data_IF_206586133736
#
_entry.id   IF_206586133736
#
_cell.length_a   1.000
_cell.length_b   1.000
_cell.length_c   1.000
_cell.angle_alpha   90.00
_cell.angle_beta   90.00
_cell.angle_gamma   90.00
#
_symmetry.space_group_name_H-M   'P 1'
#
loop_
_entity.id
_entity.type
_entity.pdbx_description
1 polymer ?
#
# COMPACT_ATOMS: atom_id res chain seq x y z
N UNK A 1 80.07 1.09 -2.92
CA UNK A 1 79.54 0.06 -3.44
C UNK A 1 78.72 -0.72 -2.44
N UNK A 2 77.82 -1.56 -2.90
CA UNK A 2 76.82 -2.22 -2.75
C UNK A 2 74.78 -1.60 -2.86
N UNK A 3 74.54 -2.13 -3.54
CA UNK A 3 73.53 -2.83 -3.71
C UNK A 3 72.22 -2.70 -2.73
N UNK A 4 70.74 -1.94 -3.03
CA UNK A 4 69.59 -2.96 -2.44
C UNK A 4 69.01 -3.45 -3.88
N UNK A 5 68.21 -4.08 -3.85
CA UNK A 5 67.36 -4.96 -4.98
C UNK A 5 66.04 -4.66 -4.61
N UNK A 6 65.49 -5.10 -5.99
CA UNK A 6 63.90 -5.18 -6.06
C UNK A 6 62.82 -4.50 -5.84
N UNK A 7 62.39 -4.47 -7.67
CA UNK A 7 60.96 -4.41 -7.88
C UNK A 7 59.40 -5.27 -7.06
N UNK A 8 58.62 -4.48 -6.68
CA UNK A 8 57.49 -5.28 -7.21
C UNK A 8 56.43 -4.56 -6.77
N UNK A 9 56.29 -3.88 -8.37
CA UNK A 9 54.95 -3.05 -8.56
C UNK A 9 53.93 -4.10 -8.79
N UNK A 10 52.45 -3.82 -7.95
CA UNK A 10 51.36 -4.83 -7.79
C UNK A 10 50.45 -3.63 -8.35
N UNK A 11 49.56 -3.46 -9.15
CA UNK A 11 48.33 -2.18 -9.60
C UNK A 11 47.25 -3.19 -8.70
N UNK A 12 46.46 -1.74 -7.82
CA UNK A 12 45.05 -2.03 -7.57
C UNK A 12 44.48 -1.44 -8.41
N UNK A 13 43.63 -2.00 -9.05
CA UNK A 13 42.56 -2.52 -10.16
C UNK A 13 41.54 -1.98 -9.17
N UNK A 14 40.28 -1.72 -9.14
CA UNK A 14 39.42 -1.28 -8.22
C UNK A 14 37.77 -2.44 -8.65
N UNK A 15 38.01 -2.87 -7.65
CA UNK A 15 37.19 -4.41 -7.49
C UNK A 15 35.79 -3.75 -7.88
N UNK A 16 35.10 -4.06 -8.91
CA UNK A 16 34.39 -4.23 -9.58
C UNK A 16 33.24 -4.93 -8.79
N UNK A 17 31.68 -3.90 -8.04
CA UNK A 17 31.03 -5.02 -7.64
C UNK A 17 30.04 -5.25 -8.78
N UNK A 18 30.21 -6.56 -9.00
CA UNK A 18 29.58 -7.28 -9.75
C UNK A 18 27.96 -7.48 -9.18
N UNK A 19 26.90 -6.51 -9.76
CA UNK A 19 25.35 -6.38 -9.60
C UNK A 19 24.86 -7.76 -10.43
N UNK A 20 25.17 -8.78 -9.61
CA UNK A 20 24.35 -10.17 -10.26
C UNK A 20 22.68 -9.58 -10.21
N UNK A 21 22.24 -8.97 -10.89
CA UNK A 21 20.27 -8.67 -11.12
C UNK A 21 19.96 -9.28 -11.75
N UNK A 22 20.04 -10.68 -11.79
CA UNK A 22 19.10 -11.66 -12.45
C UNK A 22 18.67 -12.78 -11.76
N UNK A 23 17.13 -12.42 -11.62
CA UNK A 23 15.95 -13.28 -10.86
C UNK A 23 14.75 -12.38 -11.59
N UNK A 24 14.19 -12.81 -13.21
CA UNK A 24 13.26 -12.55 -13.70
C UNK A 24 12.27 -13.51 -12.81
N UNK A 25 11.47 -12.33 -12.52
CA UNK A 25 10.24 -13.13 -11.26
C UNK A 25 9.30 -13.68 -12.21
N UNK A 26 9.32 -14.34 -12.90
CA UNK A 26 8.91 -14.94 -14.37
C UNK A 26 7.96 -16.48 -12.86
N UNK A 27 7.10 -16.25 -12.08
CA UNK A 27 5.86 -16.79 -12.13
C UNK A 27 4.85 -16.53 -12.82
N UNK A 28 4.66 -17.82 -14.12
CA UNK A 28 3.57 -17.61 -15.00
C UNK A 28 2.29 -17.59 -14.47
N UNK A 29 2.03 -15.98 -14.72
CA UNK A 29 0.41 -15.10 -14.71
C UNK A 29 -0.43 -16.50 -15.13
N UNK A 30 -1.10 -17.44 -14.88
CA UNK A 30 -2.12 -17.98 -15.12
C UNK A 30 -2.96 -17.07 -15.35
N UNK A 31 -4.00 -17.05 -16.52
CA UNK A 31 -4.89 -15.83 -16.94
C UNK A 31 -5.84 -15.74 -16.02
N UNK A 32 -6.56 -16.92 -15.21
CA UNK A 32 -7.19 -17.08 -14.22
C UNK A 32 -6.71 -16.73 -12.82
N UNK A 33 -5.66 -16.54 -12.09
CA UNK A 33 -4.67 -16.14 -10.77
C UNK A 33 -5.52 -14.37 -10.43
N UNK A 34 -6.11 -14.29 -9.12
CA UNK A 34 -6.23 -13.53 -8.89
C UNK A 34 -5.33 -12.81 -8.15
N UNK A 35 -5.22 -11.72 -8.26
CA UNK A 35 -4.01 -10.80 -7.80
C UNK A 35 -3.74 -9.67 -6.66
N UNK A 36 -3.27 -10.36 -5.62
CA UNK A 36 -2.66 -9.21 -4.69
C UNK A 36 -1.74 -7.87 -5.18
N UNK A 37 -1.87 -6.82 -5.50
CA UNK A 37 -0.84 -6.54 -5.94
C UNK A 37 -0.16 -5.24 -4.58
N UNK A 38 1.18 -5.29 -4.38
CA UNK A 38 1.85 -4.13 -3.88
C UNK A 38 2.53 -3.02 -4.12
N UNK A 39 2.55 -1.91 -4.20
CA UNK A 39 3.26 -0.57 -4.56
C UNK A 39 4.04 -0.09 -3.14
N UNK A 40 5.08 -0.10 -3.52
CA UNK A 40 5.98 0.76 -2.66
C UNK A 40 7.41 1.69 -3.12
N UNK A 41 7.89 2.08 -2.03
CA UNK A 41 8.96 2.86 -2.82
C UNK A 41 10.20 2.10 -1.87
N UNK A 42 9.56 0.94 -1.11
CA UNK A 42 10.57 0.19 -0.98
C UNK A 42 10.99 -1.19 -1.31
N UNK A 43 12.10 -1.37 -1.55
CA UNK A 43 12.55 -2.26 -2.10
C UNK A 43 13.35 -3.80 -0.98
N UNK A 44 13.69 -2.82 0.34
CA UNK A 44 13.90 -3.85 1.51
C UNK A 44 12.93 -5.05 2.00
N UNK A 45 11.73 -4.75 1.32
CA UNK A 45 10.29 -5.58 1.64
C UNK A 45 10.49 -6.30 0.38
N UNK A 46 10.93 -6.18 -0.67
CA UNK A 46 10.62 -7.50 -1.76
C UNK A 46 11.19 -8.95 -1.55
N UNK A 47 11.41 -9.08 -1.15
CA UNK A 47 12.28 -10.64 -0.70
C UNK A 47 11.26 -11.08 0.00
N UNK A 48 10.98 -10.36 1.69
CA UNK A 48 9.78 -10.99 2.05
C UNK A 48 8.45 -10.76 1.93
N UNK A 49 8.37 -10.73 0.51
CA UNK A 49 7.04 -10.10 0.29
C UNK A 49 6.62 -11.39 -0.84
N UNK A 50 7.85 -11.30 -1.37
CA UNK A 50 8.08 -13.18 -2.33
C UNK A 50 7.69 -13.84 -1.74
N UNK A 51 8.55 -14.31 -0.48
CA UNK A 51 8.25 -15.24 0.11
C UNK A 51 6.91 -15.48 0.73
N UNK A 52 6.32 -14.29 1.74
CA UNK A 52 4.66 -14.53 1.63
C UNK A 52 3.99 -14.62 0.05
N UNK A 53 4.40 -14.56 -0.68
CA UNK A 53 4.05 -14.69 -1.77
C UNK A 53 3.79 -16.10 -2.08
N UNK A 54 4.98 -16.87 -2.30
CA UNK A 54 4.76 -18.55 -2.38
C UNK A 54 4.17 -19.43 -1.46
N UNK A 55 4.18 -18.79 -0.36
CA UNK A 55 3.63 -19.28 1.20
C UNK A 55 1.85 -19.20 0.55
N UNK A 56 1.47 -17.86 0.46
CA UNK A 56 -0.05 -17.79 0.32
C UNK A 56 -0.22 -18.70 -1.19
N UNK A 57 0.44 -18.64 -1.90
CA UNK A 57 -0.23 -19.25 -3.26
C UNK A 57 -0.08 -20.76 -3.13
N UNK A 58 0.40 -21.29 -2.08
CA UNK A 58 0.44 -22.41 -1.74
C UNK A 58 -0.92 -22.36 -0.74
N UNK A 59 -1.22 -22.14 -0.16
CA UNK A 59 -2.39 -22.51 0.65
C UNK A 59 -3.85 -22.01 0.08
N UNK A 60 -3.77 -20.73 -0.89
CA UNK A 60 -4.46 -20.41 -2.02
C UNK A 60 -4.16 -20.61 -3.62
N UNK A 61 -4.41 -21.84 -3.76
CA UNK A 61 -4.37 -22.00 -5.47
C UNK A 61 -4.80 -21.31 -6.16
N UNK A 62 -4.95 -20.63 -6.94
CA UNK A 62 -5.13 -19.12 -7.76
C UNK A 62 -5.53 -17.99 -7.16
N UNK A 63 -4.49 -17.52 -5.99
CA UNK A 63 -4.04 -16.57 -5.46
C UNK A 63 -2.59 -16.10 -5.72
N UNK A 64 -2.02 -15.13 -6.77
CA UNK A 64 -0.77 -14.64 -6.49
C UNK A 64 -0.68 -12.86 -6.09
N UNK A 65 0.83 -12.81 -5.25
CA UNK A 65 1.09 -11.64 -4.86
C UNK A 65 2.28 -11.39 -5.52
N UNK A 66 1.70 -9.65 -6.02
CA UNK A 66 2.84 -9.30 -7.12
C UNK A 66 3.00 -8.38 -6.45
N UNK A 67 4.97 -7.84 -6.27
CA UNK A 67 5.21 -6.57 -5.97
C UNK A 67 5.55 -5.64 -6.90
N UNK A 68 5.75 -4.64 -6.97
CA UNK A 68 6.56 -3.70 -8.06
C UNK A 68 7.16 -2.28 -7.32
N UNK A 69 8.60 -2.16 -6.83
CA UNK A 69 8.94 -1.40 -6.18
C UNK A 69 9.24 0.24 -6.85
N UNK A 70 8.72 1.02 -6.84
CA UNK A 70 8.54 2.39 -7.29
C UNK A 70 10.09 2.99 -8.25
N UNK A 71 11.39 2.86 -7.32
CA UNK A 71 12.45 3.03 -7.84
C UNK A 71 12.59 2.25 -9.04
N UNK A 72 12.66 0.92 -9.44
CA UNK A 72 12.51 -0.37 -10.22
C UNK A 72 12.14 0.33 -11.72
N UNK A 73 10.31 0.50 -11.21
CA UNK A 73 9.80 0.82 -12.75
C UNK A 73 10.13 2.57 -13.21
N UNK A 74 10.53 3.87 -12.03
CA UNK A 74 11.11 4.84 -12.59
C UNK A 74 12.15 4.66 -13.70
N UNK A 75 12.67 3.45 -13.48
CA UNK A 75 14.17 3.16 -14.07
C UNK A 75 13.73 2.16 -15.09
N UNK A 76 13.20 1.77 -15.18
CA UNK A 76 12.38 0.86 -16.23
C UNK A 76 11.16 0.70 -16.65
N UNK A 77 10.81 1.23 -18.15
CA UNK A 77 9.54 1.07 -18.52
C UNK A 77 9.17 0.20 -19.16
N UNK A 78 10.02 -1.43 -18.72
CA UNK A 78 9.19 -2.26 -19.00
C UNK A 78 8.42 -2.99 -17.50
N UNK A 79 9.05 -2.68 -16.21
CA UNK A 79 8.51 -2.56 -14.99
C UNK A 79 7.73 -2.02 -14.98
N UNK A 80 7.39 -0.68 -15.63
CA UNK A 80 6.26 0.32 -15.45
C UNK A 80 5.21 -0.39 -16.22
N UNK A 81 5.16 -0.66 -17.49
CA UNK A 81 4.29 -2.00 -18.43
C UNK A 81 3.79 -2.76 -17.72
N UNK A 82 4.82 -3.23 -16.95
CA UNK A 82 4.16 -5.12 -16.22
C UNK A 82 3.49 -4.67 -14.92
N UNK A 83 3.53 -3.27 -14.18
CA UNK A 83 2.82 -2.71 -12.55
C UNK A 83 0.98 -2.38 -13.14
N UNK A 84 2.02 -1.64 -14.51
CA UNK A 84 0.19 -1.48 -15.33
C UNK A 84 -0.82 -2.50 -15.49
N UNK A 85 0.13 -3.51 -15.89
CA UNK A 85 -1.03 -4.43 -16.54
C UNK A 85 -1.74 -5.50 -14.77
N UNK A 86 -0.60 -5.28 -14.13
CA UNK A 86 -0.56 -5.85 -12.48
C UNK A 86 -2.22 -5.20 -12.28
N UNK A 87 -1.89 -4.14 -12.11
CA UNK A 87 -3.13 -3.27 -11.56
C UNK A 87 -4.52 -3.23 -12.24
N UNK A 88 -4.17 -3.35 -13.80
CA UNK A 88 -5.86 -3.57 -14.23
C UNK A 88 -5.96 -4.97 -13.99
N UNK A 89 -5.63 -5.86 -13.49
CA UNK A 89 -5.67 -7.38 -13.33
C UNK A 89 -6.00 -7.09 -11.68
N UNK A 90 -5.52 -6.69 -10.99
CA UNK A 90 -5.62 -6.93 -9.65
C UNK A 90 -7.24 -6.91 -9.27
N UNK A 91 -7.57 -7.58 -7.45
CA UNK A 91 -8.22 -7.05 -6.86
C UNK A 91 -8.05 -6.61 -5.96
N UNK A 92 -6.96 -6.96 -5.43
CA UNK A 92 -6.86 -5.94 -4.43
C UNK A 92 -5.14 -5.10 -4.42
N UNK A 93 -5.51 -4.18 -4.37
CA UNK A 93 -4.10 -3.15 -4.04
C UNK A 93 -3.32 -2.39 -2.58
N UNK A 94 -2.47 -2.64 -2.21
CA UNK A 94 -1.65 -2.31 -1.47
C UNK A 94 -0.77 -1.27 -2.04
N UNK A 95 -0.75 0.08 -1.32
CA UNK A 95 0.14 1.20 -1.85
C UNK A 95 0.53 1.55 -0.58
N UNK A 96 2.31 1.46 -0.58
CA UNK A 96 2.72 2.26 1.04
C UNK A 96 3.95 3.27 0.47
N UNK A 97 3.81 4.49 1.12
CA UNK A 97 5.51 4.98 0.92
C UNK A 97 5.26 5.86 -0.71
N UNK A 98 4.48 6.02 -1.18
CA UNK A 98 4.24 6.74 -2.42
C UNK A 98 4.22 8.01 -2.91
N UNK A 99 5.45 9.11 -2.31
CA UNK A 99 5.11 10.13 -2.24
C UNK A 99 5.40 11.24 -3.16
N UNK A 100 6.38 10.95 -3.72
CA UNK A 100 7.19 12.04 -5.19
C UNK A 100 5.87 11.36 -6.42
N UNK A 101 5.72 12.31 -6.39
CA UNK A 101 5.60 12.74 -8.13
C UNK A 101 5.79 11.60 -9.27
N UNK A 102 6.76 11.81 -9.26
CA UNK A 102 7.69 10.72 -10.25
C UNK A 102 7.42 9.24 -10.18
N UNK A 103 7.05 8.99 -8.87
CA UNK A 103 6.55 7.61 -8.25
C UNK A 103 5.08 7.71 -8.95
N UNK A 104 4.39 8.11 -8.66
CA UNK A 104 2.60 8.19 -8.30
C UNK A 104 1.80 8.52 -9.47
N UNK A 105 2.58 9.36 -10.30
CA UNK A 105 1.91 10.53 -11.13
C UNK A 105 1.77 9.20 -12.33
N UNK A 106 2.88 8.18 -12.95
CA UNK A 106 3.19 7.99 -14.12
C UNK A 106 1.92 6.26 -13.98
N UNK A 107 1.29 6.03 -12.91
CA UNK A 107 0.40 4.78 -12.36
C UNK A 107 -0.91 5.26 -11.95
N UNK A 108 -1.16 6.60 -11.55
CA UNK A 108 -2.29 7.17 -10.65
C UNK A 108 -3.71 7.21 -11.59
N UNK A 109 -3.68 7.62 -12.93
CA UNK A 109 -4.95 7.38 -14.00
C UNK A 109 -5.10 5.37 -13.91
N UNK A 110 -4.35 4.49 -13.85
CA UNK A 110 -4.58 3.14 -13.58
C UNK A 110 -5.58 2.58 -12.11
N UNK A 111 -4.75 3.05 -11.32
CA UNK A 111 -5.24 2.99 -9.98
C UNK A 111 -6.63 3.61 -10.01
N UNK A 112 -7.01 5.16 -10.46
CA UNK A 112 -8.21 6.12 -10.28
C UNK A 112 -9.40 5.08 -10.91
N UNK A 113 -9.12 4.57 -12.59
CA UNK A 113 -10.11 3.99 -13.09
C UNK A 113 -9.93 2.20 -12.46
N UNK A 114 -9.09 1.79 -11.90
CA UNK A 114 -9.20 0.10 -11.15
C UNK A 114 -10.25 0.60 -9.87
N UNK A 115 -9.58 1.65 -9.19
CA UNK A 115 -9.98 1.90 -7.90
C UNK A 115 -11.52 1.25 -7.62
N UNK A 116 -12.97 1.23 -7.85
CA UNK A 116 -14.44 1.21 -7.84
C UNK A 116 -14.26 -0.68 -8.04
N UNK A 117 -13.76 -1.14 -9.30
CA UNK A 117 -13.60 -2.44 -9.35
C UNK A 117 -12.89 -3.47 -8.47
N UNK A 118 -12.15 -2.72 -7.52
CA UNK A 118 -11.04 -3.66 -6.37
C UNK A 118 -12.31 -4.06 -4.93
N UNK A 119 -11.62 -5.00 -4.61
CA UNK A 119 -12.12 -5.78 -3.70
C UNK A 119 -11.65 -4.88 -2.06
N UNK A 120 -11.07 -4.26 -2.28
CA UNK A 120 -10.30 -3.10 -1.63
C UNK A 120 -8.90 -2.32 -2.56
N UNK A 121 -8.42 -1.42 -2.25
CA UNK A 121 -7.35 -0.17 -2.77
C UNK A 121 -7.35 0.38 -0.90
N UNK A 122 -5.67 0.05 -0.35
CA UNK A 122 -5.55 0.71 0.70
C UNK A 122 -4.12 1.39 0.25
N UNK A 123 -4.29 2.49 0.44
CA UNK A 123 -3.05 3.31 0.68
C UNK A 123 -2.43 3.99 1.83
N UNK A 124 -1.57 3.82 2.27
CA UNK A 124 -0.83 4.13 3.54
C UNK A 124 0.30 4.85 3.44
N UNK A 125 0.86 5.81 3.86
CA UNK A 125 2.26 6.23 4.53
C UNK A 125 2.37 7.08 2.67
N UNK A 126 1.38 7.52 2.19
CA UNK A 126 1.55 8.29 0.51
C UNK A 126 1.04 9.45 0.58
N UNK A 127 1.73 10.26 -0.75
CA UNK A 127 0.94 11.36 -1.12
C UNK A 127 -0.86 11.64 -0.86
N UNK A 128 -1.06 12.79 -0.08
CA UNK A 128 -2.24 13.23 -0.54
C UNK A 128 -3.47 12.57 -1.10
N UNK A 129 -2.75 12.49 -2.47
CA UNK A 129 -3.71 12.26 -3.96
C UNK A 129 -3.52 10.97 -3.80
N UNK A 130 -2.64 9.90 -3.75
CA UNK A 130 -2.57 8.57 -3.78
C UNK A 130 -3.31 8.23 -2.42
N UNK A 131 -3.38 9.25 -1.27
CA UNK A 131 -4.22 8.12 0.03
C UNK A 131 -5.76 8.85 -0.33
N UNK A 132 -6.04 9.63 -0.95
CA UNK A 132 -7.51 9.60 -0.93
C UNK A 132 -8.10 8.72 -2.05
N UNK A 133 -6.95 7.51 -2.89
CA UNK A 133 -8.05 6.74 -3.23
C UNK A 133 -8.54 6.08 -2.65
N UNK A 134 -8.19 5.72 -1.02
CA UNK A 134 -8.22 4.37 -0.22
C UNK A 134 -9.56 4.38 -0.21
N UNK A 135 -10.46 2.93 -0.56
CA UNK A 135 -11.20 2.33 -0.79
C UNK A 135 -11.46 1.06 -0.01
N UNK A 136 -12.50 0.57 1.32
CA UNK A 136 -11.97 -0.78 1.92
C UNK A 136 -13.66 -1.01 2.32
N UNK A 137 -14.19 -1.32 1.83
CA UNK A 137 -15.41 -1.99 3.00
C UNK A 137 -16.34 -0.90 2.64
N UNK A 138 -16.64 0.10 3.08
CA UNK A 138 -17.68 0.92 3.57
C UNK A 138 -16.86 2.47 3.72
N UNK A 139 -15.41 2.40 4.06
CA UNK A 139 -14.55 3.79 4.04
C UNK A 139 -13.90 3.92 2.84
N UNK A 140 -14.21 4.94 2.31
CA UNK A 140 -13.83 6.24 1.13
C UNK A 140 -13.22 7.18 1.55
N UNK A 141 -12.26 7.16 1.43
CA UNK A 141 -11.09 8.52 1.93
C UNK A 141 -11.64 9.98 0.40
N UNK A 142 -12.01 9.08 -1.02
CA UNK A 142 -11.97 10.25 -1.86
C UNK A 142 -13.22 10.88 -1.29
N UNK A 143 -14.23 10.60 -0.59
CA UNK A 143 -15.25 11.64 0.04
C UNK A 143 -14.72 12.26 1.27
N UNK A 144 -15.21 13.61 1.38
CA UNK A 144 -15.08 14.24 2.76
C UNK A 144 -15.85 13.27 3.72
N UNK A 145 -15.68 12.95 4.79
CA UNK A 145 -16.53 12.26 6.08
C UNK A 145 -17.76 12.72 6.16
N UNK A 146 -19.02 12.08 5.18
CA UNK A 146 -20.09 12.88 4.56
C UNK A 146 -21.11 12.09 5.66
N UNK A 147 -20.81 11.00 6.16
CA UNK A 147 -22.12 10.59 6.66
C UNK A 147 -22.37 11.49 8.29
N UNK A 148 -20.94 11.69 9.05
CA UNK A 148 -21.08 12.10 10.20
C UNK A 148 -21.08 13.80 10.36
N UNK A 149 -20.49 14.65 9.76
CA UNK A 149 -20.60 16.25 9.44
C UNK A 149 -22.03 16.45 8.30
N UNK A 150 -22.69 15.48 8.10
CA UNK A 150 -24.64 16.05 7.61
C UNK A 150 -25.16 15.88 8.86
N UNK A 151 -25.14 14.58 9.41
CA UNK A 151 -25.72 14.39 10.64
C UNK A 151 -25.38 15.26 11.85
N UNK A 152 -24.02 15.76 11.91
CA UNK A 152 -23.55 17.06 12.83
C UNK A 152 -24.02 18.09 12.27
N UNK A 153 -23.79 18.71 11.44
CA UNK A 153 -24.80 19.63 11.04
C UNK A 153 -26.47 19.79 10.88
N UNK A 154 -26.96 18.62 10.74
CA UNK A 154 -28.45 18.50 11.21
C UNK A 154 -28.47 18.71 12.80
N UNK A 155 -27.43 18.19 13.75
CA UNK A 155 -27.65 18.09 15.05
C UNK A 155 -27.60 19.79 15.83
N UNK A 156 -26.02 20.58 14.38
CA UNK A 156 -25.73 21.61 15.18
C UNK A 156 -27.03 22.77 14.82
N UNK A 157 -27.56 22.46 13.78
CA UNK A 157 -28.37 23.64 13.55
C UNK A 157 -30.05 23.26 14.31
N UNK A 158 -30.07 22.61 15.56
CA UNK A 158 -30.74 22.96 16.01
C UNK A 158 -30.53 24.09 17.75
N UNK A 159 -29.20 24.37 17.48
CA UNK A 159 -28.74 25.65 18.03
C UNK A 159 -28.37 27.27 18.08
N UNK A 160 -29.08 28.01 18.17
CA UNK A 160 -29.39 29.28 17.79
C UNK A 160 -28.12 29.93 17.49
N UNK A 161 -27.98 31.13 17.06
CA UNK A 161 -27.58 32.39 16.69
C UNK A 161 -26.50 32.71 17.82
N UNK A 162 -25.52 33.56 17.24
CA UNK A 162 -24.54 34.47 17.78
C UNK A 162 -23.02 33.86 18.03
N UNK A 163 -21.82 34.47 17.71
CA UNK A 163 -20.26 34.42 18.08
C UNK A 163 -19.26 33.76 17.68
N UNK A 164 -18.52 34.39 17.26
CA UNK A 164 -16.89 34.50 17.21
C UNK A 164 -16.18 33.07 16.01
N UNK A 165 -15.30 33.67 15.94
CA UNK A 165 -14.55 33.17 14.69
C UNK A 165 -13.69 32.64 15.88
N UNK A 166 -13.39 31.18 16.31
CA UNK A 166 -12.35 30.68 16.93
C UNK A 166 -10.84 30.27 15.98
N UNK A 167 -9.74 30.46 16.71
CA UNK A 167 -8.30 30.29 15.66
C UNK A 167 -8.56 28.68 14.77
N UNK A 168 -7.87 28.79 13.75
CA UNK A 168 -8.33 27.40 12.73
C UNK A 168 -7.27 26.40 13.19
N UNK A 169 -6.30 26.69 13.94
CA UNK A 169 -5.36 25.56 14.54
C UNK A 169 -6.52 25.32 15.54
N UNK A 170 -6.87 25.76 16.95
CA UNK A 170 -7.66 24.88 17.97
C UNK A 170 -8.74 24.00 17.54
N UNK A 171 -9.02 24.31 16.12
CA UNK A 171 -10.50 23.80 15.37
C UNK A 171 -9.90 22.52 14.90
N UNK A 172 -8.98 22.47 14.63
CA UNK A 172 -8.09 21.59 13.66
C UNK A 172 -7.65 20.13 14.74
N UNK A 173 -7.04 20.68 15.93
CA UNK A 173 -6.77 20.12 16.49
C UNK A 173 -7.69 19.60 17.84
N UNK A 174 -8.79 20.17 17.74
CA UNK A 174 -10.18 19.39 18.19
C UNK A 174 -10.73 18.37 17.31
N UNK A 175 -10.78 18.71 15.88
CA UNK A 175 -11.01 17.82 14.60
C UNK A 175 -9.93 16.25 14.87
N UNK A 176 -8.67 16.54 14.95
CA UNK A 176 -8.31 15.53 15.17
C UNK A 176 -8.38 14.47 16.32
N UNK A 177 -8.05 14.86 17.81
CA UNK A 177 -8.99 14.46 18.81
C UNK A 177 -10.40 13.90 19.09
N UNK A 178 -11.27 14.66 18.10
CA UNK A 178 -13.12 13.90 17.65
C UNK A 178 -12.74 13.06 16.76
N UNK A 179 -11.98 12.67 15.95
CA UNK A 179 -11.55 11.58 15.08
C UNK A 179 -12.20 10.39 15.94
N UNK A 180 -11.86 9.40 16.93
CA UNK A 180 -12.39 8.11 17.32
C UNK A 180 -13.69 8.61 17.98
N UNK A 181 -13.97 9.78 18.12
CA UNK A 181 -15.53 9.77 18.40
C UNK A 181 -16.39 10.06 17.60
N UNK A 182 -16.00 10.36 16.42
CA UNK A 182 -17.22 10.32 15.46
C UNK A 182 -16.91 9.24 14.43
N UNK A 183 -15.67 8.14 15.08
CA UNK A 183 -16.32 6.93 14.38
C UNK A 183 -17.25 6.26 15.34
N UNK A 184 -17.37 6.34 16.35
CA UNK A 184 -18.05 5.53 17.50
C UNK A 184 -20.00 5.28 16.72
N UNK A 185 -20.43 6.52 15.90
CA UNK A 185 -21.39 6.86 15.11
C UNK A 185 -21.40 6.16 13.96
N UNK A 186 -20.84 4.95 12.90
CA UNK A 186 -20.98 4.86 11.68
C UNK A 186 -20.60 3.45 12.00
N UNK A 187 -21.95 2.41 11.82
CA UNK A 187 -21.84 1.12 12.23
C UNK A 187 -21.21 0.59 10.65
N UNK A 188 -20.14 -0.10 10.79
CA UNK A 188 -19.65 -0.64 9.47
C UNK A 188 -18.17 0.31 9.31
N UNK A 189 -18.48 1.62 8.76
CA UNK A 189 -17.05 2.27 8.26
C UNK A 189 -16.23 2.38 9.60
N UNK A 190 -16.57 2.41 10.93
CA UNK A 190 -15.55 2.60 11.96
C UNK A 190 -14.69 1.41 12.21
N UNK A 191 -15.41 -0.14 12.04
CA UNK A 191 -14.68 -1.41 11.73
C UNK A 191 -13.68 -1.17 10.22
N UNK A 192 -13.72 -0.88 9.09
CA UNK A 192 -12.72 -0.95 7.93
C UNK A 192 -12.20 0.40 8.33
N UNK A 193 -12.00 1.99 9.00
CA UNK A 193 -11.27 2.32 9.30
C UNK A 193 -10.21 1.94 10.66
N UNK A 194 -10.67 0.90 11.39
CA UNK A 194 -9.84 0.20 12.71
C UNK A 194 -9.03 -0.68 11.92
N UNK A 195 -9.59 -1.21 10.51
CA UNK A 195 -8.45 -2.21 9.69
C UNK A 195 -7.56 -1.60 8.91
N UNK A 196 -8.05 -0.19 8.50
CA UNK A 196 -7.32 0.97 7.87
C UNK A 196 -5.84 0.78 8.46
N UNK A 197 -5.68 1.13 9.93
CA UNK A 197 -5.12 1.84 11.02
C UNK A 197 -4.39 0.52 11.25
N UNK A 198 -4.86 -0.49 11.45
CA UNK A 198 -4.35 -2.10 11.43
C UNK A 198 -3.01 -2.35 10.36
N UNK A 199 -3.40 -2.12 9.39
CA UNK A 199 -3.08 -1.96 8.23
C UNK A 199 -1.56 -1.65 8.24
N UNK A 200 -1.89 -0.14 9.08
CA UNK A 200 -0.72 0.97 9.37
C UNK A 200 0.29 -0.27 9.86
N UNK A 201 0.15 -0.38 11.26
CA UNK A 201 0.70 -0.76 12.29
C UNK A 201 1.06 -1.87 12.28
N UNK A 202 0.70 -3.15 10.75
CA UNK A 202 1.08 -4.01 10.93
C UNK A 202 2.44 -3.93 9.52
N UNK A 203 2.29 -3.32 8.91
CA UNK A 203 3.28 -2.62 7.75
C UNK A 203 4.33 -1.86 8.79
N UNK A 204 4.19 -1.06 9.46
CA UNK A 204 5.43 -0.50 10.31
C UNK A 204 6.17 -1.50 11.59
N UNK A 205 5.78 -2.31 11.46
CA UNK A 205 5.90 -3.47 12.50
C UNK A 205 7.14 -4.48 11.19
N UNK A 206 6.97 -4.78 9.92
CA UNK A 206 7.84 -4.93 9.06
C UNK A 206 8.36 -6.47 9.00
N UNK A 207 7.69 -6.93 9.86
CA UNK A 207 8.17 -8.78 10.10
C UNK A 207 7.28 -9.16 9.24
N UNK A 208 7.84 -10.11 8.96
CA UNK A 208 7.21 -11.76 7.89
C UNK A 208 5.87 -11.75 8.20
N UNK A 209 6.03 -12.33 9.45
CA UNK A 209 4.45 -12.58 10.38
C UNK A 209 3.35 -11.64 10.12
N UNK A 210 3.36 -10.11 10.42
CA UNK A 210 3.21 -9.14 10.40
C UNK A 210 2.73 -8.82 8.84
N UNK A 211 3.26 -8.46 8.15
CA UNK A 211 2.97 -8.64 6.68
C UNK A 211 1.80 -9.73 6.19
N UNK A 212 2.49 -11.17 7.13
CA UNK A 212 1.56 -12.07 6.16
C UNK A 212 -0.39 -11.90 6.82
N UNK A 213 0.12 -11.47 8.04
CA UNK A 213 -1.16 -11.55 9.02
C UNK A 213 -2.06 -10.23 8.65
N UNK A 214 -0.94 -9.01 7.70
CA UNK A 214 -1.80 -7.77 7.23
C UNK A 214 -2.25 -8.80 5.96
N UNK A 215 -1.78 -9.13 5.24
CA UNK A 215 -3.00 -9.98 4.03
C UNK A 215 -3.67 -10.22 3.81
N UNK A 216 -3.55 -11.41 5.15
CA UNK A 216 -4.47 -12.45 5.10
C UNK A 216 -5.59 -11.81 6.01
N UNK A 217 -5.75 -10.61 7.14
CA UNK A 217 -6.67 -10.13 7.28
C UNK A 217 -7.16 -9.16 6.70
N UNK A 218 -6.21 -8.37 5.66
CA UNK A 218 -7.17 -7.57 4.55
C UNK A 218 -8.30 -8.72 3.53
N UNK A 219 -7.60 -10.01 3.07
CA UNK A 219 -8.05 -11.13 1.90
C UNK A 219 -9.80 -11.53 2.96
N UNK A 220 -9.34 -12.17 4.03
CA UNK A 220 -10.65 -12.29 4.81
C UNK A 220 -11.30 -11.27 4.75
N UNK A 221 -11.31 -10.19 4.91
CA UNK A 221 -12.22 -8.97 5.26
C UNK A 221 -13.11 -8.69 4.05
N UNK A 222 -12.26 -8.64 2.51
CA UNK A 222 -12.66 -7.94 1.82
C UNK A 222 -12.48 -8.68 0.74
N UNK A 223 -12.36 -9.62 0.46
CA UNK A 223 -12.19 -9.97 -0.62
C UNK A 223 -13.42 -11.25 -1.31
N UNK A 224 -13.81 -10.37 -2.57
CA UNK A 224 -15.37 -11.07 -2.78
C UNK A 224 -15.20 -12.23 -3.40
N UNK A 225 -14.07 -13.38 -3.40
CA UNK A 225 -13.97 -14.94 -3.52
C UNK A 225 -14.07 -15.68 -2.34
N UNK A 226 -15.34 -16.05 -2.49
CA UNK A 226 -15.21 -17.47 -0.75
C UNK A 226 -14.55 -18.33 -0.84
N UNK A 227 -13.82 -18.74 -2.04
CA UNK A 227 -12.97 -19.89 -1.90
C UNK A 227 -11.39 -19.57 -1.43
N UNK A 228 -11.00 -18.03 -1.68
CA UNK A 228 -10.15 -17.41 -1.00
C UNK A 228 -10.00 -17.51 0.66
N UNK A 229 -11.67 -17.06 1.16
CA UNK A 229 -11.60 -16.39 2.27
C UNK A 229 -11.67 -18.08 3.04
N UNK A 230 -12.33 -19.12 2.59
CA UNK A 230 -12.37 -20.15 3.32
C UNK A 230 -11.37 -21.02 3.55
N UNK A 231 -10.23 -20.72 2.09
CA UNK A 231 -8.74 -21.30 2.37
C UNK A 231 -8.08 -20.14 3.10
N UNK A 232 -8.33 -19.15 3.51
CA UNK A 232 -7.17 -18.06 4.84
C UNK A 232 -7.57 -18.52 5.89
N UNK A 233 -8.82 -18.91 6.43
CA UNK A 233 -9.21 -19.46 7.83
C UNK A 233 -8.28 -20.57 8.19
#
# INVERSE_FOLDING_TARGET
>A
MMRKHIMLDRKKEPVKAIRNNTKPNNHVVSKDREQLVVLTMDNHLTSVITEIGNELSTKCPGLSLRIFAASDWASDEKILDECKKSIKNARLIFVSMLFMEEHFKPILEDLKSKRDNLDALVCIMSSPEVTRLTKMGRLDMSKPASGVVSFLKRFRNKGKSGEEKKPAGEAQMRMLRSLPKILKYIPGTAQDLRVFFLSLQYWLSGSKENIYSLFCMLLLKYSKDEKIIGRIQ
#
